data_IF_889997935634
#
_entry.id   IF_889997935634
#
_cell.length_a   1.000
_cell.length_b   1.000
_cell.length_c   1.000
_cell.angle_alpha   90.00
_cell.angle_beta   90.00
_cell.angle_gamma   90.00
#
_symmetry.space_group_name_H-M   'P 1'
#
loop_
_entity.id
_entity.type
_entity.pdbx_description
1 polymer ?
#
# COMPACT_ATOMS: atom_id res chain seq x y z
N UNK A 1 2.12 15.01 -11.54
CA UNK A 1 1.71 13.93 -11.32
C UNK A 1 1.95 13.37 -9.76
N UNK A 2 1.38 13.05 -8.78
CA UNK A 2 1.71 13.12 -7.56
C UNK A 2 2.34 11.53 -7.27
N UNK A 3 3.75 11.81 -6.71
CA UNK A 3 4.66 10.59 -6.52
C UNK A 3 4.60 10.03 -5.68
N UNK A 4 5.43 8.94 -5.35
CA UNK A 4 5.60 8.18 -4.40
C UNK A 4 6.32 8.96 -3.48
N UNK A 5 4.71 9.25 -1.90
CA UNK A 5 5.16 9.96 -0.81
C UNK A 5 5.44 9.24 0.52
N UNK A 6 5.86 9.17 0.98
CA UNK A 6 6.61 9.12 2.64
C UNK A 6 5.38 9.54 3.47
N UNK A 7 4.59 9.04 4.21
CA UNK A 7 4.13 9.63 5.28
C UNK A 7 4.40 9.73 6.80
N UNK A 8 4.88 8.39 7.01
CA UNK A 8 6.24 7.92 8.14
C UNK A 8 7.18 7.07 7.82
N UNK A 9 8.04 6.82 8.48
CA UNK A 9 9.24 6.12 7.96
C UNK A 9 8.99 4.79 7.32
N UNK A 10 9.47 4.20 6.48
CA UNK A 10 9.35 3.53 6.01
C UNK A 10 8.08 3.01 5.13
N UNK A 11 6.93 3.98 5.22
CA UNK A 11 5.54 3.78 5.02
C UNK A 11 5.48 5.11 3.75
N UNK A 12 5.09 3.90 2.58
CA UNK A 12 4.82 4.84 1.56
C UNK A 12 3.04 4.79 1.05
N UNK A 13 2.90 5.96 0.34
CA UNK A 13 1.40 6.22 -0.50
C UNK A 13 1.47 6.83 -2.03
N UNK A 14 0.82 6.11 -3.01
CA UNK A 14 0.93 6.47 -4.33
C UNK A 14 -0.63 6.09 -5.19
N UNK A 15 -0.67 6.64 -6.24
CA UNK A 15 -1.52 6.40 -7.07
C UNK A 15 -0.90 4.91 -7.82
N UNK A 16 -0.95 4.77 -9.06
CA UNK A 16 -0.22 3.64 -9.67
C UNK A 16 1.00 4.03 -10.40
N UNK A 17 1.92 3.64 -10.32
CA UNK A 17 3.34 3.94 -10.24
C UNK A 17 4.17 3.02 -10.96
N UNK A 18 5.45 3.57 -11.57
CA UNK A 18 6.30 2.71 -12.50
C UNK A 18 7.04 1.69 -12.01
N UNK A 19 7.10 0.85 -12.54
CA UNK A 19 8.22 -0.46 -11.41
C UNK A 19 9.47 0.56 -11.46
N UNK A 20 10.22 0.89 -11.99
CA UNK A 20 11.10 2.02 -11.55
C UNK A 20 11.54 2.78 -10.46
N UNK A 21 10.20 3.38 -10.28
CA UNK A 21 10.03 4.42 -9.35
C UNK A 21 9.86 3.85 -7.88
N UNK A 22 9.03 2.39 -8.04
CA UNK A 22 8.98 1.59 -6.96
C UNK A 22 10.09 1.14 -6.47
N UNK A 23 11.13 0.65 -7.75
CA UNK A 23 12.65 -0.03 -7.10
C UNK A 23 13.39 1.20 -6.40
N UNK A 24 13.34 2.40 -7.25
CA UNK A 24 14.48 3.24 -6.69
C UNK A 24 14.10 3.44 -5.70
N UNK A 25 12.80 3.97 -4.93
CA UNK A 25 12.43 4.34 -3.84
C UNK A 25 12.94 3.13 -2.51
N UNK A 26 13.75 1.87 -2.88
CA UNK A 26 14.18 0.75 -2.39
C UNK A 26 12.91 -0.01 -1.50
N UNK A 27 11.59 0.54 -2.07
CA UNK A 27 9.87 -0.94 -1.56
C UNK A 27 10.84 -2.43 -1.58
N UNK A 28 10.29 -2.57 -0.65
CA UNK A 28 10.23 -4.36 -0.29
C UNK A 28 9.04 -4.70 -0.05
N UNK A 29 8.07 -4.27 0.08
CA UNK A 29 6.90 -4.65 -0.07
C UNK A 29 5.51 -3.48 -0.94
N UNK A 30 4.69 -3.84 -1.39
CA UNK A 30 3.74 -3.20 -1.93
C UNK A 30 2.39 -4.01 -2.11
N UNK A 31 1.40 -3.10 -1.73
CA UNK A 31 0.19 -3.53 -1.42
C UNK A 31 -0.90 -2.63 -1.80
N UNK A 32 -1.56 -3.23 -3.28
CA UNK A 32 -2.20 -2.85 -4.06
C UNK A 32 -4.01 -3.07 -3.31
N UNK A 33 -4.30 -1.89 -3.35
CA UNK A 33 -6.12 -1.98 -2.84
C UNK A 33 -6.82 -1.43 -4.30
N UNK A 34 -6.55 -1.61 -5.27
CA UNK A 34 -7.46 -1.70 -6.60
C UNK A 34 -7.71 -3.22 -7.56
N UNK A 35 -9.16 -3.02 -7.97
CA UNK A 35 -9.53 -4.04 -8.86
C UNK A 35 -8.82 -3.88 -9.82
N UNK A 36 -8.72 -2.69 -10.96
CA UNK A 36 -8.58 -2.04 -11.74
C UNK A 36 -6.94 -2.06 -12.12
N UNK A 37 -6.16 -1.76 -10.89
CA UNK A 37 -4.49 -1.65 -11.22
C UNK A 37 -4.11 -3.56 -11.47
N UNK A 38 -3.71 -3.66 -12.80
CA UNK A 38 -3.03 -5.16 -12.71
C UNK A 38 -1.85 -5.14 -11.79
N UNK A 39 -1.68 -6.72 -11.48
CA UNK A 39 -0.57 -6.84 -10.70
C UNK A 39 0.70 -6.49 -11.75
N UNK A 40 1.94 -5.76 -11.16
CA UNK A 40 3.02 -5.42 -11.34
C UNK A 40 4.27 -6.76 -11.28
N UNK A 41 4.73 -7.13 -12.30
CA UNK A 41 5.96 -8.17 -11.91
C UNK A 41 7.17 -6.46 -11.56
N UNK A 42 7.34 -6.89 -10.63
CA UNK A 42 8.89 -6.19 -9.17
C UNK A 42 10.05 -6.76 -9.17
N UNK A 43 9.81 -8.24 -9.78
CA UNK A 43 11.07 -8.92 -9.32
C UNK A 43 10.79 -9.98 -8.25
N UNK A 44 11.92 -10.89 -7.44
CA UNK A 44 11.53 -11.59 -6.66
C UNK A 44 12.32 -11.09 -5.15
N UNK A 45 12.55 -10.10 -4.96
CA UNK A 45 12.97 -9.63 -3.97
C UNK A 45 11.41 -8.39 -3.67
N UNK A 46 10.67 -7.97 -4.72
CA UNK A 46 9.63 -7.46 -3.87
C UNK A 46 8.39 -8.12 -4.05
N UNK A 47 7.92 -7.67 -2.61
CA UNK A 47 6.33 -8.80 -2.24
C UNK A 47 5.35 -7.91 -2.60
N UNK A 48 5.00 -8.73 -3.34
CA UNK A 48 3.17 -7.73 -4.01
C UNK A 48 2.05 -8.73 -3.28
N UNK A 49 1.38 -7.81 -2.92
CA UNK A 49 -0.42 -8.16 -2.63
C UNK A 49 -0.74 -7.38 -3.26
N UNK A 50 -1.88 -7.89 -3.87
CA UNK A 50 -3.04 -7.34 -4.14
C UNK A 50 -4.25 -7.69 -3.57
N UNK A 51 -4.94 -6.83 -3.00
CA UNK A 51 -6.68 -6.73 -3.19
C UNK A 51 -7.57 -5.80 -3.42
N UNK A 52 -8.63 -6.62 -4.81
CA UNK A 52 -9.14 -6.59 -5.57
C UNK A 52 -10.35 -5.62 -4.71
N UNK A 53 -10.51 -4.53 -4.51
CA UNK A 53 -11.81 -3.52 -3.61
C UNK A 53 -11.99 -2.52 -5.39
N UNK A 54 -12.87 -2.17 -4.92
CA UNK A 54 -13.85 -1.18 -5.74
C UNK A 54 -13.51 -0.12 -5.22
N UNK A 55 -13.71 1.04 -5.74
CA UNK A 55 -13.90 2.29 -5.40
C UNK A 55 -15.57 2.92 -5.06
N UNK A 56 -16.06 2.09 -4.56
CA UNK A 56 -17.49 2.35 -4.87
C UNK A 56 -17.75 2.37 -2.65
N UNK A 57 -18.85 3.68 -2.54
CA UNK A 57 -19.09 3.47 -1.20
C UNK A 57 -20.25 2.47 -0.81
N UNK A 58 -20.46 1.46 -2.08
CA UNK A 58 -21.02 0.35 -0.96
C UNK A 58 -20.34 -0.86 -0.94
N UNK A 59 -18.98 -0.91 -1.07
CA UNK A 59 -17.58 -1.67 -1.12
C UNK A 59 -17.72 -1.46 0.45
N UNK A 60 -17.37 -2.71 1.00
CA UNK A 60 -16.47 -2.68 2.49
C UNK A 60 -15.09 -2.79 2.35
N UNK A 61 -14.19 -2.30 2.80
CA UNK A 61 -12.93 -2.30 3.09
C UNK A 61 -12.81 -2.69 4.15
N UNK A 62 -13.87 -2.68 5.12
CA UNK A 62 -13.91 -3.26 6.64
C UNK A 62 -12.80 -4.72 6.47
N UNK A 63 -13.50 -5.97 5.77
CA UNK A 63 -12.62 -6.85 6.10
C UNK A 63 -11.23 -7.19 6.10
N UNK A 64 -10.75 -5.99 5.31
CA UNK A 64 -9.08 -6.36 5.12
C UNK A 64 -8.31 -5.74 6.22
N UNK A 65 -9.04 -4.89 6.71
CA UNK A 65 -8.09 -3.84 7.63
C UNK A 65 -7.49 -4.52 8.65
N UNK A 66 -7.83 -5.57 9.36
CA UNK A 66 -6.58 -6.28 10.18
C UNK A 66 -5.70 -6.81 9.70
N UNK A 67 -6.02 -7.48 8.80
CA UNK A 67 -5.10 -8.09 7.87
C UNK A 67 -3.43 -7.71 7.01
N UNK A 68 -4.33 -6.15 6.46
CA UNK A 68 -3.63 -5.38 6.45
C UNK A 68 -2.83 -4.21 6.79
N UNK A 69 -3.32 -3.75 8.00
CA UNK A 69 -2.58 -3.21 8.96
C UNK A 69 -1.85 -3.74 10.08
N UNK A 70 -1.88 -5.36 10.28
CA UNK A 70 -1.14 -5.78 10.80
C UNK A 70 0.41 -6.37 9.90
N UNK A 71 0.32 -6.53 8.73
CA UNK A 71 0.87 -6.49 7.70
C UNK A 71 1.98 -5.52 7.72
N UNK A 72 1.33 -4.55 7.76
CA UNK A 72 1.85 -3.19 7.28
C UNK A 72 2.61 -3.26 8.86
N UNK A 73 2.40 -3.00 9.96
CA UNK A 73 2.80 -2.96 11.50
C UNK A 73 4.10 -3.66 11.18
N UNK A 74 3.70 -5.29 10.76
CA UNK A 74 4.81 -6.41 10.84
C UNK A 74 6.22 -5.97 9.31
N UNK A 75 5.98 -5.14 8.35
CA UNK A 75 6.99 -4.82 8.02
C UNK A 75 7.59 -3.44 8.31
N UNK A 76 7.11 -2.59 9.19
CA UNK A 76 7.52 -1.57 9.79
C UNK A 76 8.62 -2.06 11.06
N UNK A 77 8.18 -2.77 11.82
CA UNK A 77 9.30 -3.44 12.77
C UNK A 77 10.51 -4.33 11.97
N UNK A 78 10.67 -4.57 11.22
CA UNK A 78 11.40 -5.03 10.28
C UNK A 78 12.38 -4.33 9.45
N UNK A 79 12.16 -2.75 9.52
CA UNK A 79 12.71 -1.79 8.91
C UNK A 79 12.33 -1.81 7.53
N UNK A 80 10.97 -2.51 7.08
CA UNK A 80 10.95 -2.70 5.57
C UNK A 80 10.21 -1.92 5.06
N UNK A 81 10.65 -1.26 3.99
CA UNK A 81 9.83 0.17 3.34
C UNK A 81 8.96 -0.60 2.25
N UNK A 82 7.68 0.20 2.73
CA UNK A 82 6.07 -0.94 2.14
C UNK A 82 5.29 0.27 1.49
N UNK A 83 4.85 0.25 0.33
CA UNK A 83 3.96 1.17 -0.10
C UNK A 83 2.51 0.94 -0.16
N UNK A 84 1.56 1.30 0.32
CA UNK A 84 0.24 1.16 -0.41
C UNK A 84 -0.64 1.99 -1.30
N UNK A 85 -1.01 1.02 -2.19
CA UNK A 85 -1.94 1.90 -3.59
C UNK A 85 -2.72 1.62 -3.51
N UNK A 86 -3.34 2.59 -4.54
CA UNK A 86 -4.70 2.17 -4.93
C UNK A 86 -4.70 2.91 -6.69
N UNK A 87 -5.55 3.48 -7.31
CA UNK A 87 -5.29 3.55 -8.39
C UNK A 87 -4.98 4.95 -8.45
N UNK A 88 -5.21 6.29 -7.78
CA UNK A 88 -5.15 7.59 -7.58
C UNK A 88 -4.33 7.96 -6.31
N UNK A 89 -4.41 6.95 -5.07
CA UNK A 89 -3.33 7.21 -3.92
C UNK A 89 -4.65 7.92 -3.05
N UNK A 90 -5.88 8.58 -3.15
CA UNK A 90 -6.85 9.40 -2.49
C UNK A 90 -7.82 8.42 -1.32
N UNK A 91 -8.59 7.39 -1.54
CA UNK A 91 -10.00 6.85 -0.93
C UNK A 91 -9.08 5.79 -0.76
N UNK A 92 -9.43 4.26 -1.23
CA UNK A 92 -8.60 2.59 -0.66
C UNK A 92 -7.22 3.03 -0.18
N UNK A 93 -6.66 3.72 -0.26
CA UNK A 93 -4.77 3.49 0.39
C UNK A 93 -4.65 4.29 1.05
N UNK A 94 -5.45 5.56 1.10
CA UNK A 94 -5.40 6.58 2.63
C UNK A 94 -6.25 5.82 3.75
N UNK A 95 -7.67 5.47 3.17
CA UNK A 95 -8.50 4.95 4.10
C UNK A 95 -7.60 3.51 4.77
N UNK A 96 -6.90 2.38 4.21
CA UNK A 96 -6.11 1.72 4.84
C UNK A 96 -4.91 1.96 6.31
N UNK A 97 -4.21 3.26 5.47
CA UNK A 97 -3.21 3.79 6.22
C UNK A 97 -3.73 4.58 7.25
N UNK A 98 -4.98 5.28 7.53
CA UNK A 98 -5.57 5.57 8.49
C UNK A 98 -6.08 4.72 9.14
N UNK A 99 -6.36 3.51 9.28
CA UNK A 99 -7.55 2.75 9.63
C UNK A 99 -7.08 1.95 10.17
N UNK A 100 -7.60 1.79 11.53
CA UNK A 100 -7.12 1.35 12.73
C UNK A 100 -5.74 1.78 13.36
N UNK A 101 -5.21 2.52 14.12
CA UNK A 101 -4.60 3.55 15.18
C UNK A 101 -3.05 2.83 15.26
N UNK A 102 -2.27 3.23 13.88
CA UNK A 102 -1.07 3.22 14.23
C UNK A 102 -0.32 3.75 15.49
N UNK A 103 -0.63 2.92 16.89
CA UNK A 103 0.17 3.11 17.64
C UNK A 103 1.37 3.17 17.77
N UNK A 104 1.86 4.36 17.29
CA UNK A 104 3.51 4.61 17.31
C UNK A 104 3.51 4.66 18.47
N UNK A 105 3.82 3.89 19.63
CA UNK A 105 4.27 4.07 20.75
C UNK A 105 5.28 3.37 20.93
#
# INVERSE_FOLDING_TARGET
MLGITEVIDNLYISGLESRQAILNKGIRCVINISSECPMQDLGPTVEYEKVSILDLPTTSIQPYFDRLTARIHQNLQQGKKTLVHCYVGRSRSATIILGKQININ
#
